data_IF_646578408530
#
_entry.id   IF_646578408530
#
_cell.length_a   1.000
_cell.length_b   1.000
_cell.length_c   1.000
_cell.angle_alpha   90.00
_cell.angle_beta   90.00
_cell.angle_gamma   90.00
#
_symmetry.space_group_name_H-M   'P 1'
#
loop_
_entity.id
_entity.type
_entity.pdbx_description
1 polymer ?
#
# COMPACT_ATOMS: atom_id res chain seq x y z
N UNK A 1 -6.72 -1.66 -14.96
CA UNK A 1 -6.49 -0.51 -14.26
C UNK A 1 -5.40 0.06 -13.88
N UNK A 2 -5.60 0.83 -14.49
CA UNK A 2 -3.84 1.42 -14.82
C UNK A 2 -3.09 2.48 -13.21
N UNK A 3 -4.04 3.26 -12.95
CA UNK A 3 -3.78 3.99 -11.59
C UNK A 3 -3.08 3.70 -10.95
N UNK A 4 -3.05 2.86 -10.21
CA UNK A 4 -2.27 1.85 -9.22
C UNK A 4 -1.21 1.70 -9.45
N UNK A 5 -0.91 0.27 -10.77
CA UNK A 5 0.89 0.62 -10.86
C UNK A 5 1.43 1.79 -11.48
N UNK A 6 1.09 3.19 -12.05
CA UNK A 6 0.85 4.02 -12.65
C UNK A 6 1.59 5.32 -11.20
N UNK A 7 0.82 5.53 -10.44
CA UNK A 7 0.92 6.32 -9.18
C UNK A 7 2.00 5.89 -7.95
N UNK A 8 1.86 4.35 -7.61
CA UNK A 8 2.98 3.61 -6.38
C UNK A 8 3.83 3.10 -7.01
N UNK A 9 4.10 2.86 -8.09
CA UNK A 9 5.18 1.78 -8.66
C UNK A 9 6.25 2.18 -8.27
N UNK A 10 7.09 3.52 -8.84
CA UNK A 10 8.12 3.97 -8.73
C UNK A 10 8.81 4.45 -7.24
N UNK A 11 7.53 4.93 -6.36
CA UNK A 11 7.73 5.31 -5.05
C UNK A 11 7.98 4.11 -4.05
N UNK A 12 6.83 3.14 -4.53
CA UNK A 12 6.80 2.23 -3.18
C UNK A 12 7.97 1.30 -3.60
N UNK A 13 9.26 1.30 -5.16
CA UNK A 13 10.18 0.64 -5.09
C UNK A 13 11.48 1.29 -4.33
N UNK A 14 11.12 2.69 -4.64
CA UNK A 14 12.16 3.60 -3.74
C UNK A 14 12.17 3.26 -2.34
N UNK A 15 11.05 2.94 -1.36
CA UNK A 15 10.74 3.15 -0.43
C UNK A 15 10.96 1.44 -0.04
N UNK A 16 10.53 0.28 -0.71
CA UNK A 16 10.94 -1.25 -0.57
C UNK A 16 12.54 -1.32 -0.42
N UNK A 17 12.95 -0.46 -0.94
CA UNK A 17 14.65 -0.83 -1.59
C UNK A 17 15.63 -0.48 -0.43
N UNK A 18 15.14 1.14 -0.24
CA UNK A 18 15.99 1.43 0.90
C UNK A 18 15.57 1.14 2.49
N UNK A 19 14.14 0.95 2.62
CA UNK A 19 13.66 0.23 3.80
C UNK A 19 14.10 -1.02 4.20
N UNK A 20 13.93 -2.40 3.31
CA UNK A 20 14.08 -3.64 3.44
C UNK A 20 15.15 -4.33 3.04
N UNK A 21 15.38 -3.71 1.83
CA UNK A 21 16.14 -4.81 1.06
C UNK A 21 17.79 -4.38 0.71
N UNK A 22 17.51 -3.26 1.03
CA UNK A 22 19.35 -2.71 0.80
C UNK A 22 20.12 -3.36 2.15
N UNK A 23 21.06 -3.71 2.29
CA UNK A 23 22.00 -3.47 3.38
C UNK A 23 21.89 -2.00 3.99
N UNK A 24 21.97 -1.99 5.42
CA UNK A 24 22.00 -0.42 6.42
C UNK A 24 22.39 0.80 5.81
N UNK A 25 24.04 -0.09 5.67
CA UNK A 25 24.87 0.84 4.94
C UNK A 25 24.95 1.81 3.63
N UNK A 26 23.95 0.82 3.05
CA UNK A 26 23.93 1.34 1.68
C UNK A 26 22.34 2.01 1.17
N UNK A 27 21.64 2.05 2.38
CA UNK A 27 20.39 2.67 2.29
C UNK A 27 20.38 3.99 2.40
N UNK A 28 19.68 5.38 1.53
CA UNK A 28 19.55 6.28 1.71
C UNK A 28 18.05 6.42 2.13
N UNK A 29 18.16 7.09 3.58
CA UNK A 29 16.90 7.78 4.02
C UNK A 29 15.98 8.88 3.03
N UNK A 30 16.70 9.50 2.45
CA UNK A 30 15.97 10.82 1.48
C UNK A 30 15.38 9.98 0.68
N UNK A 31 15.69 8.64 -0.13
CA UNK A 31 14.72 8.60 -1.32
C UNK A 31 13.89 7.88 0.06
N UNK A 32 14.37 6.78 0.61
CA UNK A 32 12.81 6.37 1.81
C UNK A 32 11.71 7.36 1.83
N UNK A 33 12.54 8.54 2.61
CA UNK A 33 11.20 9.76 3.03
C UNK A 33 10.28 10.25 1.76
N UNK A 34 11.44 10.48 0.54
CA UNK A 34 10.19 11.15 -0.21
C UNK A 34 9.21 9.71 -0.98
N UNK A 35 9.56 8.47 -0.82
CA UNK A 35 8.55 7.48 -1.42
C UNK A 35 7.14 7.80 -0.75
N UNK A 36 7.93 7.48 0.96
CA UNK A 36 6.78 7.70 2.19
C UNK A 36 5.68 8.46 2.34
N UNK A 37 6.35 9.78 1.42
CA UNK A 37 5.59 11.14 1.50
C UNK A 37 4.70 11.36 0.11
N UNK A 38 5.14 10.71 -0.55
CA UNK A 38 4.39 10.15 -2.35
C UNK A 38 3.80 9.56 -1.66
N UNK A 39 4.14 8.05 -1.13
CA UNK A 39 2.78 7.62 -1.25
C UNK A 39 1.90 7.53 0.28
N UNK A 40 1.75 7.89 0.89
CA UNK A 40 0.83 8.96 1.84
C UNK A 40 0.34 9.37 1.51
N UNK A 41 0.21 10.70 0.32
CA UNK A 41 -0.48 11.23 -0.35
C UNK A 41 -1.78 10.09 -1.03
N UNK A 42 -0.54 9.69 -2.17
CA UNK A 42 -1.75 8.58 -2.62
C UNK A 42 -3.15 7.94 -2.22
N UNK A 43 -2.14 6.94 -0.94
CA UNK A 43 -3.20 7.03 0.15
C UNK A 43 -4.80 7.64 0.63
N UNK A 44 -4.03 9.33 0.91
CA UNK A 44 -4.97 9.96 1.08
C UNK A 44 -6.28 10.22 0.09
N UNK A 45 -5.80 10.00 -0.96
CA UNK A 45 -6.64 9.98 -1.85
C UNK A 45 -7.99 8.48 -2.33
N UNK A 46 -6.79 7.75 -2.26
CA UNK A 46 -7.23 6.32 -2.08
C UNK A 46 -8.42 5.98 -0.62
N UNK A 47 -8.14 6.46 0.15
CA UNK A 47 -8.71 6.93 1.96
C UNK A 47 -9.80 7.93 1.71
N UNK A 48 -10.17 8.47 0.96
CA UNK A 48 -11.06 9.78 0.56
C UNK A 48 -12.04 8.82 -0.66
N UNK A 49 -11.28 8.01 -1.21
CA UNK A 49 -12.86 7.35 -2.68
C UNK A 49 -13.70 6.25 -1.52
N UNK A 50 -12.62 5.76 -1.03
CA UNK A 50 -13.57 4.32 -0.34
C UNK A 50 -14.51 5.18 1.25
N UNK A 51 -14.30 6.45 1.39
CA UNK A 51 -15.49 7.08 2.19
C UNK A 51 -16.64 6.90 1.39
N UNK A 52 -16.81 6.99 -0.16
CA UNK A 52 -18.02 6.88 -0.40
C UNK A 52 -18.39 5.39 -0.56
N UNK A 53 -17.59 4.29 -0.50
CA UNK A 53 -17.73 3.21 -1.31
C UNK A 53 -16.79 1.64 -0.27
N UNK A 54 -17.94 0.89 -0.17
CA UNK A 54 -15.98 -0.59 0.80
C UNK A 54 -15.68 -0.87 -0.16
N UNK A 55 -15.31 -0.64 -1.21
CA UNK A 55 -14.03 -1.34 -2.20
C UNK A 55 -14.03 -0.29 -3.37
N UNK A 56 -12.69 -0.35 -3.92
CA UNK A 56 -12.68 0.60 -5.55
C UNK A 56 -13.40 -0.44 -6.22
N UNK A 57 -13.66 -1.70 -6.60
CA UNK A 57 -14.87 -2.17 -7.37
C UNK A 57 -16.05 -1.89 -7.01
N UNK A 58 -16.38 -0.80 -5.95
CA UNK A 58 -18.07 -0.44 -5.77
C UNK A 58 -18.77 -1.48 -4.79
N UNK A 59 -19.84 -1.75 -4.10
CA UNK A 59 -20.11 -2.75 -3.44
C UNK A 59 -19.70 -4.33 -3.14
N UNK A 60 -19.22 -4.68 -4.36
CA UNK A 60 -18.27 -5.74 -3.47
C UNK A 60 -17.08 -5.60 -4.02
N UNK A 61 -16.18 -6.69 -3.42
CA UNK A 61 -14.49 -6.89 -4.14
C UNK A 61 -14.62 -7.45 -5.51
N UNK A 62 -13.86 -6.46 -6.36
CA UNK A 62 -13.52 -7.00 -7.29
C UNK A 62 -11.92 -6.66 -7.99
N UNK A 63 -11.80 -6.31 -9.09
CA UNK A 63 -10.34 -6.42 -9.91
C UNK A 63 -9.73 -4.81 -9.58
N UNK A 64 -10.90 -4.10 -8.89
CA UNK A 64 -10.20 -2.75 -9.00
C UNK A 64 -9.36 -2.83 -7.22
N UNK A 65 -9.81 -3.57 -6.66
CA UNK A 65 -9.14 -3.35 -5.50
C UNK A 65 -7.53 -4.89 -4.99
N UNK A 66 -7.51 -5.20 -6.38
CA UNK A 66 -6.56 -5.99 -6.53
C UNK A 66 -5.18 -5.36 -6.44
N UNK A 67 -4.85 -4.54 -7.24
CA UNK A 67 -3.55 -3.70 -7.76
C UNK A 67 -2.96 -3.04 -6.27
N UNK A 68 -4.37 -1.91 -5.83
CA UNK A 68 -4.09 -1.43 -4.99
C UNK A 68 -3.54 -1.91 -3.33
N UNK A 69 -4.71 -3.44 -3.32
CA UNK A 69 -4.31 -4.54 -2.33
C UNK A 69 -2.64 -5.05 -2.37
N UNK A 70 -2.02 -5.48 -3.28
CA UNK A 70 -1.21 -5.54 -3.31
C UNK A 70 0.50 -4.88 -2.62
N UNK A 71 0.05 -3.48 -3.26
CA UNK A 71 1.03 -2.33 -2.50
C UNK A 71 0.98 -2.15 -1.01
N UNK A 72 -0.60 -2.22 -0.63
CA UNK A 72 -1.27 -2.21 0.69
C UNK A 72 -0.79 -3.14 2.24
N UNK A 73 -0.65 -3.97 1.45
CA UNK A 73 -0.01 -4.92 2.23
C UNK A 73 1.42 -4.15 2.87
N UNK A 74 1.97 -3.69 1.86
CA UNK A 74 3.92 -3.45 2.24
C UNK A 74 3.45 -2.27 3.40
N UNK A 75 2.65 -1.21 2.94
CA UNK A 75 2.74 0.31 3.20
C UNK A 75 2.54 -0.16 5.13
N UNK A 76 1.51 -1.03 5.02
CA UNK A 76 1.06 -1.20 6.49
C UNK A 76 1.64 -2.00 7.63
N UNK A 77 2.89 -2.90 6.71
CA UNK A 77 4.04 -3.74 7.19
C UNK A 77 5.67 -2.60 7.39
N UNK A 78 5.31 -1.87 6.56
CA UNK A 78 6.63 -1.30 6.87
C UNK A 78 6.58 -0.29 7.97
N UNK A 79 8.07 -0.35 8.11
CA UNK A 79 8.61 0.17 9.87
C UNK A 79 8.47 1.88 9.62
N UNK A 80 7.40 2.38 9.75
CA UNK A 80 6.91 3.78 9.14
C UNK A 80 6.31 4.18 10.22
N UNK A 81 6.09 5.99 11.03
CA UNK A 81 5.08 6.03 11.60
C UNK A 81 3.80 6.32 10.07
N UNK A 82 2.61 6.53 10.55
CA UNK A 82 1.16 6.60 9.36
C UNK A 82 0.70 7.50 10.32
N UNK A 83 -0.07 8.79 9.29
CA UNK A 83 -1.43 9.19 9.97
C UNK A 83 -2.61 8.34 9.68
N UNK A 84 -3.50 8.48 10.67
CA UNK A 84 -4.59 7.72 10.53
C UNK A 84 -5.58 7.71 9.25
N UNK A 85 -5.70 6.70 8.45
CA UNK A 85 -6.49 6.85 7.77
C UNK A 85 -7.64 5.65 7.61
N UNK A 86 -9.00 5.76 7.99
CA UNK A 86 -9.84 5.30 8.63
C UNK A 86 -10.70 4.35 7.50
N UNK A 87 -10.51 4.41 7.05
CA UNK A 87 -11.59 4.32 5.13
C UNK A 87 -10.53 3.08 4.28
N UNK A 88 -9.34 3.40 4.33
CA UNK A 88 -8.04 3.20 4.05
C UNK A 88 -7.86 1.50 4.97
N UNK A 89 -7.92 1.97 6.21
CA UNK A 89 -7.44 0.73 7.16
C UNK A 89 -8.72 -0.10 7.39
N UNK A 90 -9.66 0.55 7.44
CA UNK A 90 -11.24 -1.02 7.35
C UNK A 90 -10.91 -1.19 6.49
N UNK A 91 -10.94 -0.82 4.68
CA UNK A 91 -10.98 -1.66 3.83
C UNK A 91 -9.51 -2.42 3.61
N UNK A 92 -8.52 -2.03 4.44
CA UNK A 92 -7.37 -3.67 4.53
C UNK A 92 -7.95 -4.34 5.25
N UNK A 93 -8.59 -4.44 6.44
CA UNK A 93 -9.16 -4.74 7.49
C UNK A 93 -9.24 -6.37 6.52
N UNK A 94 -10.41 -5.80 5.64
CA UNK A 94 -11.53 -6.71 5.07
C UNK A 94 -10.73 -7.37 4.10
N UNK A 95 -9.33 -6.75 3.35
CA UNK A 95 -8.59 -7.17 2.58
C UNK A 95 -8.05 -8.76 2.89
N UNK A 96 -7.44 -8.63 4.39
CA UNK A 96 -6.49 -9.19 5.17
C UNK A 96 -7.27 -10.64 5.86
N UNK A 97 -8.54 -10.67 6.03
CA UNK A 97 -9.78 -11.49 5.95
C UNK A 97 -9.85 -12.87 5.02
N UNK A 98 -9.12 -12.20 3.31
CA UNK A 98 -9.78 -12.86 2.20
C UNK A 98 -8.21 -14.16 2.53
N UNK A 99 -9.24 -15.71 2.57
CA UNK A 99 -7.93 -16.69 2.17
C UNK A 99 -6.48 -16.25 0.86
N UNK A 100 -7.02 -15.81 0.13
CA UNK A 100 -6.71 -15.60 -1.55
C UNK A 100 -5.95 -14.88 -0.91
N UNK A 101 -5.85 -13.62 -0.23
CA UNK A 101 -4.77 -12.47 0.08
C UNK A 101 -3.86 -12.64 0.74
N UNK A 102 -4.05 -13.31 1.69
CA UNK A 102 -3.57 -13.99 2.57
C UNK A 102 -1.96 -15.27 2.20
N UNK A 103 -2.96 -15.79 1.32
CA UNK A 103 -2.02 -16.95 0.86
C UNK A 103 -0.75 -16.05 -0.12
N UNK A 104 -1.45 -15.29 -0.69
CA UNK A 104 -0.69 -14.65 -2.23
C UNK A 104 0.16 -13.59 -2.20
N UNK A 105 -0.35 -12.74 -0.39
CA UNK A 105 0.03 -11.45 -1.06
C UNK A 105 0.75 -11.13 0.42
N UNK A 106 0.35 -10.93 1.75
CA UNK A 106 0.53 -11.91 2.90
C UNK A 106 1.73 -12.28 3.30
N UNK A 107 2.86 -12.34 2.36
CA UNK A 107 3.90 -13.13 2.25
C UNK A 107 5.52 -11.83 3.10
N UNK A 108 6.45 -12.52 3.43
CA UNK A 108 7.78 -11.67 4.05
C UNK A 108 7.47 -10.34 2.91
N UNK A 109 8.16 -9.27 3.25
CA UNK A 109 8.75 -8.60 2.35
C UNK A 109 10.16 -8.48 2.60
N UNK A 110 10.45 -9.04 1.69
CA UNK A 110 12.01 -9.26 1.02
C UNK A 110 12.74 -8.75 -0.07
#
# INVERSE_FOLDING_TARGET
>A
MDWAPSTFGADFRDVITNLIRLPEDKRDKAIAQRGIDRMTRSFKIANNALAAQPWFSGSNFGVGDIPLGCYAYAWFEFPIEREPMPHLEDWYSRLTQRPAYRKAVMTPLT
#
